data_IF_035495681091
#
_entry.id   IF_035495681091
#
_cell.length_a   1.000
_cell.length_b   1.000
_cell.length_c   1.000
_cell.angle_alpha   90.00
_cell.angle_beta   90.00
_cell.angle_gamma   90.00
#
_symmetry.space_group_name_H-M   'P 1'
#
loop_
_entity.id
_entity.type
_entity.pdbx_description
1 polymer ?
#
# COMPACT_ATOMS: atom_id res chain seq x y z
N UNK A 1 -10.75 34.33 10.14
CA UNK A 1 -10.98 32.73 10.94
C UNK A 1 -10.59 32.24 10.32
N UNK A 2 -9.06 31.57 10.39
CA UNK A 2 -8.58 30.53 8.91
C UNK A 2 -9.04 29.36 9.74
N UNK A 3 -9.80 28.54 8.93
CA UNK A 3 -9.94 27.16 9.43
C UNK A 3 -9.09 25.97 9.37
N UNK A 4 -8.06 25.43 9.96
CA UNK A 4 -6.92 24.55 10.03
C UNK A 4 -7.88 23.45 9.37
N UNK A 5 -7.79 22.85 8.60
CA UNK A 5 -8.19 21.50 7.92
C UNK A 5 -6.67 20.69 8.85
N UNK A 6 -7.36 19.80 9.43
CA UNK A 6 -6.39 18.76 10.30
C UNK A 6 -5.55 18.15 9.19
N UNK A 7 -4.29 18.47 8.78
CA UNK A 7 -3.72 17.52 8.23
C UNK A 7 -3.40 16.34 8.33
N UNK A 8 -4.15 15.16 7.90
CA UNK A 8 -4.20 13.68 8.75
C UNK A 8 -2.75 13.36 7.97
N UNK A 9 -1.56 13.56 8.56
CA UNK A 9 -0.26 13.45 8.72
C UNK A 9 -0.10 12.38 9.96
N UNK A 10 -1.05 11.20 9.94
CA UNK A 10 -0.87 9.96 10.86
C UNK A 10 0.41 9.60 10.14
N UNK A 11 1.47 9.82 11.38
CA UNK A 11 2.76 9.12 10.80
C UNK A 11 2.76 7.15 11.67
N UNK A 12 3.34 7.13 10.55
CA UNK A 12 3.68 5.37 10.66
C UNK A 12 3.94 4.62 12.47
N UNK A 13 4.84 5.47 12.82
CA UNK A 13 4.87 5.56 14.53
C UNK A 13 3.38 5.55 15.28
N UNK A 14 2.80 6.76 14.85
CA UNK A 14 1.33 6.56 15.30
C UNK A 14 0.78 5.63 15.02
N UNK A 15 0.45 5.05 14.10
CA UNK A 15 -0.36 3.68 13.56
C UNK A 15 0.46 2.76 14.26
N UNK A 16 1.61 2.66 13.93
CA UNK A 16 2.42 1.21 15.19
C UNK A 16 1.78 1.45 16.75
N UNK A 17 1.76 2.55 16.86
CA UNK A 17 1.43 2.87 18.62
C UNK A 17 -0.15 2.68 18.99
N UNK A 18 -0.57 2.68 17.91
CA UNK A 18 -2.15 2.63 17.89
C UNK A 18 -2.57 0.93 17.79
N UNK A 19 -1.51 0.83 16.84
CA UNK A 19 -1.95 -1.24 16.53
C UNK A 19 -1.54 -1.58 18.20
N UNK A 20 -0.23 -1.21 18.89
CA UNK A 20 -0.18 -2.05 19.99
C UNK A 20 -0.76 -2.15 21.19
N UNK A 21 -1.80 -1.47 20.95
CA UNK A 21 -2.83 -1.04 21.95
C UNK A 21 -4.22 -2.11 21.57
N UNK A 22 -4.11 -2.76 20.44
CA UNK A 22 -5.19 -3.95 19.95
C UNK A 22 -4.68 -5.65 20.68
N UNK A 23 -5.23 -5.88 20.84
CA UNK A 23 -5.55 -6.99 21.05
C UNK A 23 -4.94 -8.08 19.29
N UNK A 24 -4.21 -9.83 19.82
CA UNK A 24 -4.09 -10.26 18.23
C UNK A 24 -5.02 -9.89 17.36
N UNK A 25 -6.70 -10.64 17.83
CA UNK A 25 -7.32 -10.61 17.09
C UNK A 25 -7.73 -9.13 16.35
N UNK A 26 -7.73 -7.99 17.00
CA UNK A 26 -8.24 -6.71 16.18
C UNK A 26 -6.89 -6.19 15.56
N UNK A 27 -5.15 -6.72 15.53
CA UNK A 27 -4.38 -6.60 15.00
C UNK A 27 -4.58 -7.09 13.42
N UNK A 28 -4.82 -8.65 14.21
CA UNK A 28 -5.09 -9.15 12.21
C UNK A 28 -6.54 -8.36 12.16
N UNK A 29 -7.31 -7.57 11.67
CA UNK A 29 -8.53 -7.31 11.19
C UNK A 29 -8.11 -5.77 10.79
N UNK A 30 -7.08 -5.42 11.43
CA UNK A 30 -6.66 -3.82 11.15
C UNK A 30 -6.17 -3.91 10.00
N UNK A 31 -4.66 -5.42 9.79
CA UNK A 31 -3.85 -6.02 8.77
C UNK A 31 -4.73 -6.19 7.51
N UNK A 32 -5.89 -7.16 7.95
CA UNK A 32 -6.77 -7.39 6.45
C UNK A 32 -7.69 -5.90 6.43
N UNK A 33 -8.28 -4.68 6.91
CA UNK A 33 -8.33 -3.96 6.64
C UNK A 33 -7.85 -2.95 5.65
N UNK A 34 -6.03 -3.22 5.92
CA UNK A 34 -5.22 -2.26 4.97
C UNK A 34 -5.01 -2.87 4.21
N UNK A 35 -4.83 -3.90 4.34
CA UNK A 35 -4.34 -5.09 2.57
C UNK A 35 -5.69 -4.60 2.06
N UNK A 36 -7.26 -4.37 2.50
CA UNK A 36 -8.17 -4.45 1.63
C UNK A 36 -7.65 -3.02 0.67
N UNK A 37 -7.54 -1.84 1.56
CA UNK A 37 -7.59 -0.99 1.40
C UNK A 37 -6.43 -0.50 0.70
N UNK A 38 -5.39 -1.27 0.03
CA UNK A 38 -4.51 -1.34 -0.49
C UNK A 38 -4.53 -2.48 -2.30
N UNK A 39 -5.59 -3.16 -2.38
CA UNK A 39 -6.06 -3.81 -3.03
C UNK A 39 -7.16 -2.91 -3.98
N UNK A 40 -8.30 -2.10 -3.03
CA UNK A 40 -8.36 -1.59 -3.64
C UNK A 40 -7.99 -0.05 -4.22
N UNK A 41 -7.02 0.69 -4.19
CA UNK A 41 -6.31 1.66 -4.53
C UNK A 41 -5.07 1.00 -6.04
N UNK A 42 -4.91 -0.28 -5.48
CA UNK A 42 -4.23 -0.82 -6.78
C UNK A 42 -4.84 -0.82 -8.12
N UNK A 43 -6.25 -1.20 -7.77
CA UNK A 43 -7.57 -1.97 -8.92
C UNK A 43 -7.73 -0.39 -9.71
N UNK A 44 -7.96 0.71 -8.60
CA UNK A 44 -8.31 1.99 -8.74
C UNK A 44 -7.31 2.85 -10.00
N UNK A 45 -5.98 2.22 -9.67
CA UNK A 45 -4.66 2.69 -10.21
C UNK A 45 -5.00 1.86 -11.59
N UNK A 46 -5.22 0.67 -11.89
CA UNK A 46 -5.16 0.12 -13.14
C UNK A 46 -6.52 0.11 -13.49
N UNK A 47 -7.78 0.55 -13.19
CA UNK A 47 -8.43 1.01 -14.34
C UNK A 47 -8.44 2.74 -14.75
N UNK A 48 -7.73 3.42 -13.80
CA UNK A 48 -7.22 5.28 -14.10
C UNK A 48 -6.38 4.75 -15.55
N UNK A 49 -5.01 3.46 -15.35
CA UNK A 49 -4.11 3.25 -16.68
C UNK A 49 -4.87 2.48 -17.83
N UNK A 50 -5.93 2.10 -17.79
CA UNK A 50 -6.67 1.21 -18.56
C UNK A 50 -7.47 2.20 -19.48
N UNK A 51 -8.08 3.54 -18.54
CA UNK A 51 -8.60 4.42 -19.11
C UNK A 51 -7.93 5.74 -19.69
N UNK A 52 -6.60 5.39 -19.14
CA UNK A 52 -5.62 6.48 -20.24
C UNK A 52 -4.77 5.72 -21.19
N UNK A 53 -5.79 4.67 -21.83
CA UNK A 53 -4.69 3.75 -22.68
C UNK A 53 -3.70 3.28 -22.29
N UNK A 54 -2.83 3.28 -21.03
CA UNK A 54 -1.39 2.77 -20.77
C UNK A 54 -2.07 1.08 -20.71
N UNK A 55 -2.43 0.35 -21.46
CA UNK A 55 -2.15 -0.84 -21.30
C UNK A 55 -0.70 -1.42 -21.27
N UNK A 56 -0.05 -2.11 -19.79
CA UNK A 56 1.06 -2.64 -20.17
C UNK A 56 0.73 -4.21 -19.98
N UNK A 57 1.58 -4.35 -20.93
CA UNK A 57 1.57 -5.90 -21.20
C UNK A 57 1.99 -6.83 -20.31
N UNK A 58 1.08 -7.83 -20.50
CA UNK A 58 1.46 -9.38 -19.31
C UNK A 58 2.56 -9.12 -19.35
N UNK A 59 3.80 -9.33 -20.08
CA UNK A 59 5.08 -9.87 -20.01
C UNK A 59 5.76 -8.46 -19.65
N UNK A 60 5.69 -7.12 -19.59
CA UNK A 60 5.84 -6.09 -18.80
C UNK A 60 5.65 -6.16 -17.63
N UNK A 61 4.64 -6.44 -17.28
CA UNK A 61 4.44 -6.71 -15.64
C UNK A 61 5.15 -7.33 -15.22
N UNK A 62 4.95 -7.95 -15.64
CA UNK A 62 5.83 -9.73 -15.18
C UNK A 62 7.76 -9.48 -14.82
N UNK A 63 8.06 -8.73 -15.63
CA UNK A 63 9.49 -8.21 -15.97
C UNK A 63 9.61 -7.06 -14.47
N UNK A 64 8.66 -6.07 -14.74
CA UNK A 64 8.65 -4.85 -13.60
C UNK A 64 8.12 -5.84 -12.16
N UNK A 65 7.68 -7.16 -11.90
CA UNK A 65 7.84 -8.12 -10.85
C UNK A 65 8.66 -8.38 -10.56
N UNK A 66 9.37 -9.04 -11.13
CA UNK A 66 10.54 -10.13 -11.09
C UNK A 66 11.72 -9.10 -10.40
N UNK A 67 11.66 -7.70 -11.44
CA UNK A 67 12.65 -6.68 -11.15
C UNK A 67 12.67 -6.20 -9.48
N UNK A 68 11.01 -6.31 -9.04
CA UNK A 68 10.88 -5.61 -7.75
C UNK A 68 11.27 -6.97 -6.58
N UNK A 69 11.04 -8.25 -7.15
CA UNK A 69 11.73 -9.21 -6.31
C UNK A 69 13.06 -9.23 -5.82
N UNK A 70 13.88 -9.30 -6.83
CA UNK A 70 15.02 -9.07 -6.96
C UNK A 70 15.67 -7.63 -5.50
N UNK A 71 15.15 -6.89 -5.89
CA UNK A 71 15.47 -5.78 -5.07
C UNK A 71 14.87 -5.98 -3.39
N UNK A 72 14.19 -6.72 -3.33
CA UNK A 72 13.53 -6.84 -2.55
C UNK A 72 14.35 -8.48 -1.41
N UNK A 73 14.81 -8.78 -2.49
CA UNK A 73 15.60 -10.25 -1.97
C UNK A 73 17.69 -9.69 -1.27
N UNK A 74 17.93 -8.67 -2.67
CA UNK A 74 19.54 -7.80 -2.10
C UNK A 74 19.20 -7.33 -1.54
N UNK A 75 18.05 -6.45 -0.78
CA UNK A 75 17.87 -5.51 0.21
C UNK A 75 18.08 -6.37 1.88
N UNK A 76 17.40 -7.78 1.54
CA UNK A 76 17.33 -8.37 2.57
C UNK A 76 18.11 -9.23 3.14
N UNK A 77 19.60 -9.56 2.35
CA UNK A 77 21.02 -9.83 2.23
C UNK A 77 22.02 -8.88 2.91
N UNK A 78 21.50 -7.32 2.76
CA UNK A 78 22.22 -6.57 3.53
C UNK A 78 22.31 -6.80 4.91
#
# INVERSE_FOLDING_TARGET
MAQHRPEDNTTLDQVIKMADRLTPEEQEQLVEQIKLKWLRRAMDEADESLAQGRSVSLEELDKHIDSAKRKIIEERQK
#
